data_IF_311309423988
#
_entry.id   IF_311309423988
#
_cell.length_a   1.000
_cell.length_b   1.000
_cell.length_c   1.000
_cell.angle_alpha   90.00
_cell.angle_beta   90.00
_cell.angle_gamma   90.00
#
_symmetry.space_group_name_H-M   'P 1'
#
loop_
_entity.id
_entity.type
_entity.pdbx_description
1 polymer ?
#
# COMPACT_ATOMS: atom_id res chain seq x y z
N UNK A 1 11.55 42.48 68.86
CA UNK A 1 12.22 41.91 68.09
C UNK A 1 10.90 40.95 67.19
N UNK A 2 11.05 40.49 65.93
CA UNK A 2 9.79 40.21 65.40
C UNK A 2 10.22 39.74 64.16
N UNK A 3 10.41 38.51 63.57
CA UNK A 3 11.16 38.00 62.62
C UNK A 3 9.91 37.42 61.53
N UNK A 4 10.09 38.65 60.88
CA UNK A 4 8.99 38.49 59.78
C UNK A 4 9.55 36.74 58.69
N UNK A 5 8.92 35.79 58.71
CA UNK A 5 9.32 34.68 57.73
C UNK A 5 9.54 34.87 56.31
N UNK A 6 10.39 35.16 55.67
CA UNK A 6 10.05 35.32 53.94
C UNK A 6 9.62 34.24 53.85
N UNK A 7 8.56 33.69 53.12
CA UNK A 7 7.83 32.52 52.83
C UNK A 7 8.81 32.35 51.38
N UNK A 8 9.85 31.42 51.14
CA UNK A 8 10.04 31.06 50.25
C UNK A 8 9.21 30.21 48.78
N UNK A 9 8.91 31.36 48.29
CA UNK A 9 8.50 31.01 47.29
C UNK A 9 9.14 30.08 46.13
N UNK A 10 8.18 28.64 45.77
CA UNK A 10 9.71 27.96 45.19
C UNK A 10 8.76 27.67 43.89
N UNK A 11 9.07 28.98 43.09
CA UNK A 11 8.95 29.05 42.00
C UNK A 11 10.58 29.72 41.36
N UNK A 12 11.11 29.16 40.31
CA UNK A 12 12.43 29.79 40.28
C UNK A 12 12.27 30.96 38.92
N UNK A 13 13.72 31.68 38.78
CA UNK A 13 13.55 32.79 38.79
C UNK A 13 13.60 32.86 36.88
N UNK A 14 12.46 32.15 36.14
CA UNK A 14 12.99 32.18 34.83
C UNK A 14 11.50 32.32 35.15
N UNK A 15 9.97 31.86 35.38
CA UNK A 15 8.90 32.06 35.29
C UNK A 15 8.33 33.32 35.30
N UNK A 16 9.03 34.50 35.24
CA UNK A 16 8.42 36.27 35.56
C UNK A 16 9.33 36.88 33.95
N UNK A 17 9.67 36.06 33.26
CA UNK A 17 10.25 36.73 32.14
C UNK A 17 9.13 36.32 31.04
N UNK A 18 8.86 37.48 30.24
CA UNK A 18 7.81 37.76 29.27
C UNK A 18 8.65 36.73 27.85
N UNK A 19 8.70 35.71 27.34
CA UNK A 19 9.40 34.88 26.52
C UNK A 19 9.17 35.76 25.04
N UNK A 20 8.11 36.76 24.53
CA UNK A 20 7.60 37.12 23.72
C UNK A 20 7.81 39.23 24.04
N UNK A 21 8.27 39.77 23.16
CA UNK A 21 8.68 41.00 23.58
C UNK A 21 8.18 41.69 22.06
N UNK A 22 7.90 43.22 21.87
CA UNK A 22 7.57 43.80 20.52
C UNK A 22 8.73 43.28 19.14
N UNK A 23 9.89 42.91 19.40
CA UNK A 23 10.75 42.50 18.76
C UNK A 23 10.54 41.05 18.48
N UNK A 24 10.12 40.01 19.14
CA UNK A 24 9.80 38.87 19.41
C UNK A 24 8.42 38.57 19.67
N UNK A 25 7.18 38.43 18.42
CA UNK A 25 6.14 38.15 19.09
C UNK A 25 5.49 36.99 18.78
N UNK A 26 4.55 36.71 19.85
CA UNK A 26 4.17 35.52 19.85
C UNK A 26 4.29 34.94 18.72
N UNK A 27 4.95 33.30 18.16
CA UNK A 27 4.33 32.95 16.97
C UNK A 27 2.51 32.41 16.92
N UNK A 28 2.00 33.56 15.80
CA UNK A 28 0.93 33.33 15.36
C UNK A 28 -0.04 31.67 15.10
N UNK A 29 -0.21 31.06 16.05
CA UNK A 29 -0.83 29.56 16.34
C UNK A 29 -2.27 30.00 15.40
N UNK A 30 -2.20 29.67 14.01
CA UNK A 30 -2.82 29.53 13.22
C UNK A 30 -4.23 28.30 14.23
N UNK A 31 -5.61 28.78 14.37
CA UNK A 31 -6.59 27.99 14.85
C UNK A 31 -6.55 26.64 14.01
N UNK A 32 -6.63 25.39 15.05
CA UNK A 32 -6.14 24.03 14.34
C UNK A 32 -7.25 23.74 12.95
N UNK A 33 -8.35 24.35 12.98
CA UNK A 33 -9.29 24.12 12.24
C UNK A 33 -9.51 25.68 11.04
N UNK A 34 -8.09 25.74 11.08
CA UNK A 34 -8.49 27.18 9.67
C UNK A 34 -8.06 26.06 8.21
N UNK A 35 -9.12 26.30 7.07
CA UNK A 35 -8.42 25.69 6.23
C UNK A 35 -7.43 26.27 5.60
N UNK A 36 -6.39 26.27 5.23
CA UNK A 36 -5.23 26.75 4.54
C UNK A 36 -5.42 25.88 2.91
N UNK A 37 -4.14 26.79 2.36
CA UNK A 37 -3.91 26.17 0.77
C UNK A 37 -2.86 24.85 1.14
N UNK A 38 -2.66 24.68 2.24
CA UNK A 38 -2.36 23.30 2.61
C UNK A 38 -3.16 21.97 3.23
N UNK A 39 -4.72 22.68 3.34
CA UNK A 39 -5.48 21.84 3.61
C UNK A 39 -6.21 21.08 2.24
N UNK A 40 -5.90 19.32 2.75
CA UNK A 40 -6.35 18.90 1.48
C UNK A 40 -8.04 19.16 1.31
N UNK A 41 -8.27 19.05 -0.53
CA UNK A 41 -9.72 19.45 -0.73
C UNK A 41 -10.65 17.76 -0.28
N UNK A 42 -11.40 17.75 0.63
CA UNK A 42 -12.43 16.87 0.72
C UNK A 42 -13.04 16.42 -0.45
N UNK A 43 -12.00 15.40 -0.95
CA UNK A 43 -12.44 14.23 -2.57
C UNK A 43 -13.69 13.56 -1.90
N UNK A 44 -14.65 13.86 -3.16
CA UNK A 44 -16.22 13.67 -2.35
C UNK A 44 -16.51 12.02 -3.17
N UNK A 45 -15.40 11.18 -2.96
CA UNK A 45 -15.22 9.76 -3.84
C UNK A 45 -15.08 8.67 -2.34
N UNK A 46 -15.63 7.75 -2.94
CA UNK A 46 -15.32 6.72 -1.75
C UNK A 46 -14.49 5.46 -2.13
N UNK A 47 -13.24 5.95 -2.75
CA UNK A 47 -12.02 5.25 -3.57
C UNK A 47 -11.53 4.78 -2.56
N UNK A 48 -11.28 5.38 -1.51
CA UNK A 48 -10.72 4.48 -0.63
C UNK A 48 -11.14 3.79 0.37
N UNK A 49 -12.05 3.78 0.63
CA UNK A 49 -13.20 3.06 1.17
C UNK A 49 -13.45 1.40 0.23
N UNK A 50 -13.48 1.88 -1.09
CA UNK A 50 -13.42 0.66 -2.09
C UNK A 50 -11.85 0.28 -2.26
N UNK A 51 -11.17 0.91 -2.09
CA UNK A 51 -9.90 -0.17 -2.12
C UNK A 51 -9.26 -0.57 -0.87
N UNK A 52 -9.91 0.28 0.30
CA UNK A 52 -9.88 -0.61 1.37
C UNK A 52 -10.42 -1.84 1.74
N UNK A 53 -11.94 -2.31 1.53
CA UNK A 53 -12.71 -3.47 0.76
C UNK A 53 -11.98 -4.55 0.32
N UNK A 54 -11.04 -3.77 -1.00
CA UNK A 54 -10.50 -4.44 -1.99
C UNK A 54 -9.53 -5.54 -1.24
N UNK A 55 -8.55 -4.28 -0.17
CA UNK A 55 -7.33 -5.39 -0.06
C UNK A 55 -7.86 -6.10 1.27
N UNK A 56 -9.63 -6.35 2.29
CA UNK A 56 -9.23 -7.25 2.84
C UNK A 56 -10.08 -8.29 2.12
N UNK A 57 -10.81 -8.07 1.45
CA UNK A 57 -11.62 -9.68 0.20
C UNK A 57 -10.63 -10.47 -0.12
N UNK A 58 -9.67 -9.54 -1.29
CA UNK A 58 -8.79 -10.11 -2.62
C UNK A 58 -7.75 -10.78 -1.06
N UNK A 59 -7.68 -10.25 -0.14
CA UNK A 59 -6.48 -10.98 0.80
C UNK A 59 -6.76 -12.50 1.11
N UNK A 60 -8.32 -12.16 1.78
CA UNK A 60 -8.72 -13.89 1.99
C UNK A 60 -8.58 -14.48 1.06
N UNK A 61 -9.24 -14.12 -0.14
CA UNK A 61 -9.29 -15.23 -1.59
C UNK A 61 -8.04 -15.45 -1.88
N UNK A 62 -7.44 -14.59 -1.69
CA UNK A 62 -5.54 -15.31 -2.40
C UNK A 62 -4.88 -15.78 -0.94
N UNK A 63 -5.28 -15.94 0.08
CA UNK A 63 -4.82 -16.78 0.98
C UNK A 63 -4.69 -18.21 0.57
N UNK A 64 -6.31 -18.81 -0.07
CA UNK A 64 -6.43 -20.17 -0.71
C UNK A 64 -5.85 -20.46 -1.82
N UNK A 65 -6.01 -19.27 -3.05
CA UNK A 65 -5.45 -19.63 -4.38
C UNK A 65 -4.32 -19.51 -4.47
N UNK A 66 -3.30 -18.61 -3.76
CA UNK A 66 -1.82 -18.58 -3.61
C UNK A 66 -1.35 -20.14 -2.43
N UNK A 67 -1.68 -20.01 -1.55
CA UNK A 67 -1.29 -21.30 -1.17
C UNK A 67 -1.76 -22.90 -1.76
N UNK A 68 -2.73 -23.04 -1.88
CA UNK A 68 -3.11 -24.24 -2.88
C UNK A 68 -2.06 -24.09 -4.43
N UNK A 69 -1.59 -23.16 -4.76
CA UNK A 69 -0.77 -22.88 -5.75
C UNK A 69 0.39 -23.26 -5.70
N UNK A 70 1.03 -22.72 -4.20
CA UNK A 70 2.51 -23.18 -3.91
C UNK A 70 2.51 -24.53 -3.09
N UNK A 71 1.23 -24.85 -2.62
CA UNK A 71 1.27 -26.73 -3.04
C UNK A 71 1.67 -27.60 -3.63
N UNK A 72 0.51 -27.53 -5.04
CA UNK A 72 0.98 -28.14 -6.12
C UNK A 72 1.92 -28.10 -6.41
N UNK A 73 2.77 -26.75 -7.18
CA UNK A 73 3.90 -26.63 -7.78
C UNK A 73 5.14 -26.61 -6.99
N UNK A 74 5.12 -26.55 -5.89
CA UNK A 74 6.51 -27.20 -4.95
C UNK A 74 6.04 -28.42 -3.94
N UNK A 75 4.94 -28.66 -3.23
CA UNK A 75 5.19 -29.71 -2.30
C UNK A 75 4.63 -30.87 -3.16
N UNK A 76 3.63 -30.91 -3.65
CA UNK A 76 2.70 -32.50 -4.51
C UNK A 76 3.70 -32.65 -5.81
N UNK A 77 3.40 -34.25 -6.26
CA UNK A 77 3.63 -34.97 -7.22
C UNK A 77 5.36 -34.12 -7.55
N UNK A 78 6.27 -34.57 -6.54
CA UNK A 78 7.75 -34.10 -6.84
C UNK A 78 8.18 -32.96 -7.20
N UNK A 79 7.23 -31.61 -6.81
CA UNK A 79 8.16 -30.49 -6.56
C UNK A 79 8.14 -29.56 -7.87
N UNK A 80 9.11 -28.71 -7.63
CA UNK A 80 9.62 -28.01 -8.71
C UNK A 80 9.98 -28.93 -9.69
N UNK A 81 10.78 -29.66 -9.50
CA UNK A 81 11.52 -30.50 -10.88
C UNK A 81 10.17 -31.14 -11.63
N UNK A 82 9.19 -31.49 -11.70
CA UNK A 82 8.30 -31.81 -12.40
C UNK A 82 7.66 -30.42 -13.48
N UNK A 83 7.73 -29.39 -13.05
CA UNK A 83 7.32 -28.08 -13.56
C UNK A 83 8.16 -28.20 -15.39
N UNK A 84 6.99 -28.21 -16.13
CA UNK A 84 7.63 -28.05 -17.13
C UNK A 84 6.62 -27.73 -18.35
N UNK A 85 6.69 -27.40 -19.45
CA UNK A 85 5.56 -27.30 -21.03
C UNK A 85 4.62 -28.04 -20.49
N UNK A 86 4.86 -29.77 -20.55
CA UNK A 86 3.91 -30.92 -20.49
C UNK A 86 3.05 -30.65 -19.65
N UNK A 87 3.74 -30.21 -17.98
CA UNK A 87 2.86 -30.44 -16.98
C UNK A 87 1.72 -29.09 -17.25
N UNK A 88 2.27 -27.64 -17.66
CA UNK A 88 1.47 -26.42 -17.72
C UNK A 88 0.52 -26.72 -18.48
N UNK A 89 0.64 -27.66 -20.25
CA UNK A 89 -0.06 -27.96 -21.21
C UNK A 89 -1.47 -28.66 -20.41
N UNK A 90 -0.92 -29.91 -19.29
CA UNK A 90 -2.13 -30.91 -19.18
C UNK A 90 -2.55 -30.11 -17.64
N UNK A 91 -2.27 -29.36 -17.14
CA UNK A 91 -2.74 -28.41 -16.26
C UNK A 91 -4.08 -27.51 -16.83
N UNK A 92 -3.39 -26.57 -18.31
CA UNK A 92 -4.22 -25.77 -18.83
C UNK A 92 -5.20 -26.20 -19.99
N UNK A 93 -5.23 -27.75 -19.70
CA UNK A 93 -6.26 -28.49 -20.81
C UNK A 93 -7.80 -28.57 -19.66
N UNK A 94 -7.46 -28.41 -18.43
CA UNK A 94 -8.68 -27.98 -17.87
C UNK A 94 -9.07 -26.33 -17.54
N UNK A 95 -10.46 -25.71 -17.65
CA UNK A 95 -10.86 -24.67 -17.90
C UNK A 95 -10.98 -24.33 -16.15
N UNK A 96 -10.90 -25.08 -15.03
CA UNK A 96 -10.49 -24.68 -13.96
C UNK A 96 -9.21 -23.98 -13.43
N UNK A 97 -8.09 -24.97 -13.98
CA UNK A 97 -6.96 -24.28 -13.85
C UNK A 97 -6.97 -23.03 -14.57
N UNK A 98 -6.91 -22.73 -15.09
CA UNK A 98 -7.00 -21.32 -16.49
C UNK A 98 -7.83 -20.25 -15.28
N UNK A 99 -8.96 -20.55 -14.77
CA UNK A 99 -9.57 -19.68 -13.93
C UNK A 99 -8.82 -19.62 -12.74
N UNK A 100 -8.90 -20.11 -12.11
CA UNK A 100 -8.08 -20.75 -11.02
C UNK A 100 -6.13 -19.75 -11.13
N UNK A 101 -5.51 -19.75 -12.45
CA UNK A 101 -4.52 -18.79 -12.50
C UNK A 101 -4.89 -17.71 -12.71
N UNK A 102 -5.90 -17.59 -13.54
CA UNK A 102 -6.07 -15.95 -14.00
C UNK A 102 -6.44 -15.05 -12.98
N UNK A 103 -7.73 -15.97 -12.20
CA UNK A 103 -7.88 -15.02 -11.03
C UNK A 103 -6.96 -14.25 -10.02
N UNK A 104 -5.84 -15.38 -9.66
CA UNK A 104 -4.70 -15.21 -8.67
C UNK A 104 -3.96 -13.84 -9.41
N UNK A 105 -3.72 -14.24 -10.82
CA UNK A 105 -2.56 -13.15 -11.70
C UNK A 105 -3.82 -11.88 -11.10
N UNK A 106 -4.87 -11.65 -11.63
CA UNK A 106 -5.67 -10.52 -11.15
C UNK A 106 -5.60 -10.13 -10.03
N UNK A 107 -5.86 -10.77 -8.90
CA UNK A 107 -6.23 -10.59 -7.71
C UNK A 107 -5.10 -10.09 -6.77
N UNK A 108 -3.75 -11.35 -7.16
CA UNK A 108 -2.35 -11.05 -6.69
C UNK A 108 -1.63 -9.35 -7.15
N UNK A 109 -1.64 -9.42 -8.39
CA UNK A 109 -1.20 -7.71 -9.29
C UNK A 109 -1.91 -6.95 -8.84
N UNK A 110 -3.17 -6.52 -8.85
CA UNK A 110 -4.06 -5.43 -7.86
C UNK A 110 -4.14 -5.78 -6.59
N UNK A 111 -3.92 -6.38 -5.82
CA UNK A 111 -3.52 -6.27 -4.22
C UNK A 111 -2.24 -5.45 -3.75
N UNK A 112 -1.13 -6.63 -4.68
CA UNK A 112 -0.01 -5.60 -4.76
C UNK A 112 0.53 -4.34 -5.52
N UNK A 113 -0.24 -3.95 -5.79
CA UNK A 113 -0.05 -2.44 -6.68
C UNK A 113 -0.86 -1.76 -5.88
N UNK A 114 -1.92 -1.78 -5.13
CA UNK A 114 -2.68 -1.22 -4.57
C UNK A 114 -2.12 -1.10 -2.81
N UNK A 115 -1.56 -2.10 -2.11
CA UNK A 115 -0.28 -1.97 -1.09
C UNK A 115 0.57 -1.24 -1.81
N UNK A 116 1.27 -1.48 -2.52
CA UNK A 116 2.51 -0.13 -3.01
C UNK A 116 2.22 0.90 -3.43
N UNK A 117 0.97 0.97 -4.29
CA UNK A 117 0.49 2.43 -3.88
C UNK A 117 0.84 3.60 -2.55
N UNK A 118 0.58 2.75 -1.70
CA UNK A 118 0.43 3.15 -0.12
C UNK A 118 1.33 3.52 0.27
N UNK A 119 2.31 2.37 -0.06
CA UNK A 119 4.37 2.27 0.45
C UNK A 119 4.94 3.53 -0.43
N UNK A 120 4.60 3.74 -2.01
CA UNK A 120 5.24 4.86 -2.25
C UNK A 120 4.06 5.99 -2.02
N UNK A 121 3.34 6.40 -1.49
CA UNK A 121 2.53 7.18 -0.56
C UNK A 121 3.02 7.55 0.33
N UNK A 122 3.21 6.65 1.19
CA UNK A 122 4.07 7.11 2.99
C UNK A 122 5.66 7.74 2.78
N UNK A 123 6.50 6.61 1.88
CA UNK A 123 7.75 7.12 1.80
C UNK A 123 8.42 7.51 0.69
N UNK A 124 7.52 7.88 -0.51
CA UNK A 124 8.19 9.08 -1.33
C UNK A 124 8.17 10.64 -1.07
N UNK A 125 8.93 11.17 -0.29
CA UNK A 125 8.96 12.76 0.35
C UNK A 125 8.73 13.52 -1.18
N UNK A 126 9.46 13.43 -2.45
CA UNK A 126 9.53 14.24 -3.52
C UNK A 126 8.53 13.64 -4.44
N UNK A 127 7.57 14.87 -4.83
CA UNK A 127 6.29 14.98 -5.51
C UNK A 127 6.95 14.37 -7.10
N UNK A 128 8.38 14.50 -7.43
CA UNK A 128 8.89 14.02 -8.93
C UNK A 128 8.97 12.40 -8.93
N UNK A 129 9.49 12.05 -7.30
CA UNK A 129 9.41 10.25 -7.04
C UNK A 129 8.31 9.83 -7.41
N UNK A 130 7.71 10.29 -6.37
CA UNK A 130 6.39 9.79 -6.27
C UNK A 130 5.48 9.37 -7.76
N UNK A 131 5.68 10.80 -8.28
CA UNK A 131 5.24 10.56 -9.85
C UNK A 131 5.44 9.73 -10.69
N UNK A 132 7.11 9.36 -10.56
CA UNK A 132 7.54 8.23 -11.93
C UNK A 132 7.57 6.60 -10.86
N UNK A 133 7.49 6.65 -9.53
CA UNK A 133 7.40 5.38 -8.92
C UNK A 133 5.67 4.77 -9.02
N UNK A 134 4.80 6.18 -9.22
CA UNK A 134 3.53 5.22 -9.21
C UNK A 134 3.30 5.15 -10.89
N UNK A 135 4.27 5.93 -11.52
CA UNK A 135 3.96 5.59 -13.57
C UNK A 135 4.19 4.24 -13.54
N UNK A 136 5.73 3.99 -13.02
CA UNK A 136 6.30 2.29 -13.66
C UNK A 136 5.22 1.12 -12.69
N UNK A 137 4.74 1.55 -11.55
CA UNK A 137 4.11 0.71 -11.15
C UNK A 137 2.65 -0.05 -11.92
N UNK A 138 1.95 1.65 -12.60
CA UNK A 138 1.05 1.44 -13.55
C UNK A 138 1.27 0.27 -14.06
N UNK A 139 1.99 1.16 -14.96
CA UNK A 139 2.63 0.73 -16.21
C UNK A 139 2.92 -0.83 -16.20
N UNK A 140 3.60 -1.73 -14.70
CA UNK A 140 4.53 -2.86 -14.90
C UNK A 140 3.06 -3.81 -14.71
N UNK A 141 2.09 -3.25 -13.61
CA UNK A 141 0.64 -3.63 -13.10
C UNK A 141 -0.45 -3.80 -14.82
N UNK A 142 -0.41 -3.09 -15.25
CA UNK A 142 -0.70 -3.04 -16.72
C UNK A 142 -0.15 -4.00 -17.53
N UNK A 143 1.06 -4.03 -17.68
CA UNK A 143 2.05 -4.77 -18.79
C UNK A 143 1.82 -6.64 -18.04
N UNK A 144 1.87 -6.70 -16.45
CA UNK A 144 1.79 -7.87 -16.16
C UNK A 144 0.54 -8.73 -16.65
N UNK A 145 -0.65 -7.58 -16.31
CA UNK A 145 -2.27 -8.13 -16.21
C UNK A 145 -2.08 -8.87 -17.84
N UNK A 146 -1.94 -8.12 -18.54
CA UNK A 146 -2.99 -7.91 -19.99
C UNK A 146 -1.87 -9.73 -20.96
N UNK A 147 -0.08 -9.06 -20.12
CA UNK A 147 0.61 -10.29 -20.66
C UNK A 147 0.28 -11.37 -20.41
N UNK A 148 -0.44 -11.67 -18.86
CA UNK A 148 -0.38 -12.81 -18.42
C UNK A 148 -1.94 -13.54 -18.79
N UNK A 149 -3.20 -12.59 -19.12
CA UNK A 149 -4.09 -12.72 -19.64
C UNK A 149 -3.79 -13.11 -20.80
N UNK A 150 -3.08 -12.15 -21.76
CA UNK A 150 -2.72 -12.96 -23.28
C UNK A 150 -2.26 -14.57 -23.13
N UNK A 151 -1.13 -14.70 -22.39
CA UNK A 151 -0.19 -15.93 -22.39
C UNK A 151 -1.63 -17.28 -22.17
N UNK A 152 -2.63 -17.12 -20.87
CA UNK A 152 -3.71 -17.79 -20.59
C UNK A 152 -4.75 -18.51 -21.91
N UNK A 153 -5.13 -17.24 -22.36
CA UNK A 153 -5.80 -17.18 -23.41
C UNK A 153 -5.35 -17.53 -24.97
N UNK A 154 -4.19 -17.70 -25.16
CA UNK A 154 -3.36 -17.97 -26.62
C UNK A 154 -2.54 -19.10 -26.68
N UNK A 155 -2.39 -19.91 -25.11
CA UNK A 155 -1.45 -21.20 -24.98
C UNK A 155 -1.97 -21.64 -25.92
N UNK A 156 -1.52 -22.63 -26.60
CA UNK A 156 -1.60 -23.51 -28.01
C UNK A 156 -0.55 -24.48 -27.10
N UNK A 157 -1.12 -25.93 -26.63
CA UNK A 157 -0.69 -27.13 -26.44
C UNK A 157 0.05 -27.41 -27.57
N UNK A 158 -0.31 -27.70 -28.37
CA UNK A 158 0.03 -28.46 -30.17
C UNK A 158 1.14 -27.23 -30.68
N UNK A 159 1.43 -26.55 -30.26
CA UNK A 159 2.84 -26.10 -30.80
C UNK A 159 3.94 -27.27 -31.21
N UNK A 160 3.82 -27.36 -32.24
CA UNK A 160 5.15 -28.16 -32.47
C UNK A 160 6.83 -27.62 -33.09
#
# INVERSE_FOLDING_TARGET
MSTTEKTASGIGPVEGASLYNVDNPAPLIEAPRKRTKKTPKSTRGNFEMAAWLFMRLSGVVLVVLVIGHLLIQLVLDGGVSKVGFAFVAGRWASPFWQVWDLLMLWLATLHGANGLRTVINDYAERANTRLWLKGLLYTATAFTILLGTLVIFTFDPNIR
#
